data_IF_307482693631
#
_entry.id   IF_307482693631
#
_cell.length_a   1.000
_cell.length_b   1.000
_cell.length_c   1.000
_cell.angle_alpha   90.00
_cell.angle_beta   90.00
_cell.angle_gamma   90.00
#
_symmetry.space_group_name_H-M   'P 1'
#
loop_
_entity.id
_entity.type
_entity.pdbx_description
1 polymer ?
#
# COMPACT_ATOMS: atom_id res chain seq x y z
N UNK A 1 23.44 -11.72 -12.89
CA UNK A 1 22.48 -12.36 -12.86
C UNK A 1 21.30 -11.49 -12.36
N UNK A 2 20.56 -11.42 -13.10
CA UNK A 2 19.15 -10.90 -12.51
C UNK A 2 17.87 -12.57 -11.92
N UNK A 3 17.70 -12.10 -10.72
CA UNK A 3 17.23 -12.37 -10.19
C UNK A 3 15.84 -12.67 -10.32
N UNK A 4 14.87 -13.08 -11.36
CA UNK A 4 13.93 -12.48 -11.91
C UNK A 4 12.99 -13.65 -10.36
N UNK A 5 12.65 -12.37 -9.89
CA UNK A 5 11.32 -12.38 -8.85
C UNK A 5 10.06 -13.01 -9.23
N UNK A 6 9.83 -14.07 -8.29
CA UNK A 6 8.71 -15.02 -8.26
C UNK A 6 7.53 -15.09 -7.99
N UNK A 7 7.37 -13.89 -7.20
CA UNK A 7 6.12 -13.28 -6.26
C UNK A 7 6.52 -11.71 -6.04
N UNK A 8 4.73 -10.95 -6.11
CA UNK A 8 4.83 -9.42 -6.06
C UNK A 8 3.37 -10.11 -5.20
N UNK A 9 4.05 -9.06 -4.21
CA UNK A 9 2.69 -9.04 -2.93
C UNK A 9 1.81 -7.49 -2.85
N UNK A 10 1.23 -7.00 -3.08
CA UNK A 10 0.20 -6.17 -2.49
C UNK A 10 -0.53 -5.90 -1.30
N UNK A 11 -0.13 -5.14 -1.13
CA UNK A 11 -0.53 -4.48 0.22
C UNK A 11 -1.52 -3.54 0.49
N UNK A 12 -2.88 -3.52 0.28
CA UNK A 12 -4.29 -2.64 0.34
C UNK A 12 -3.89 -1.38 1.23
N UNK A 13 -3.58 -0.14 1.11
CA UNK A 13 -3.83 0.63 2.42
C UNK A 13 -4.67 2.22 1.76
N UNK A 14 -5.05 1.77 0.80
CA UNK A 14 -6.36 2.69 0.48
C UNK A 14 -7.53 2.36 0.82
N UNK A 15 -8.84 3.05 0.79
CA UNK A 15 -10.12 2.84 1.04
C UNK A 15 -10.27 4.58 2.27
N UNK A 16 -11.23 4.66 2.70
CA UNK A 16 -11.68 6.06 2.89
C UNK A 16 -11.16 6.83 4.43
N UNK A 17 -11.03 5.42 4.93
CA UNK A 17 -10.36 5.55 6.63
C UNK A 17 -11.52 5.84 7.57
N UNK A 18 -12.66 5.55 7.60
CA UNK A 18 -13.77 5.98 8.07
C UNK A 18 -13.77 5.54 9.64
N UNK A 19 -13.16 4.60 9.67
CA UNK A 19 -13.25 3.13 11.27
C UNK A 19 -12.65 4.08 12.38
N UNK A 20 -11.47 4.91 11.81
CA UNK A 20 -10.27 5.38 12.67
C UNK A 20 -10.19 6.71 12.67
N UNK A 21 -11.15 7.54 13.11
CA UNK A 21 -11.31 8.47 13.41
C UNK A 21 -10.38 9.74 11.73
N UNK A 22 -11.02 8.82 10.63
CA UNK A 22 -9.88 9.70 9.57
C UNK A 22 -8.69 9.64 9.35
N UNK A 23 -7.87 8.59 10.38
CA UNK A 23 -6.47 8.48 10.01
C UNK A 23 -6.72 7.25 9.73
N UNK A 24 -5.15 6.96 8.45
CA UNK A 24 -5.11 5.42 8.34
C UNK A 24 -4.97 4.73 9.21
N UNK A 25 -5.72 3.33 8.85
CA UNK A 25 -5.35 2.52 9.58
C UNK A 25 -3.82 1.64 9.53
N UNK A 26 -3.12 2.00 8.03
CA UNK A 26 -1.17 1.73 8.26
C UNK A 26 -0.58 2.80 8.63
N UNK A 27 -1.24 3.73 9.64
CA UNK A 27 -0.32 4.56 10.41
C UNK A 27 -0.63 4.14 11.94
N UNK A 28 -1.67 3.78 12.05
CA UNK A 28 -2.06 3.19 13.68
C UNK A 28 -1.44 2.48 14.57
N UNK A 29 -0.70 2.76 15.73
CA UNK A 29 0.17 2.38 16.59
C UNK A 29 -0.33 1.22 16.90
N UNK A 30 0.01 0.06 17.15
CA UNK A 30 -0.12 -0.93 17.35
C UNK A 30 0.61 -1.77 18.07
N UNK A 31 1.33 -2.27 19.29
CA UNK A 31 2.17 -2.89 20.14
C UNK A 31 3.39 -1.48 19.77
N UNK A 32 3.24 -0.68 20.19
CA UNK A 32 4.85 0.59 19.79
C UNK A 32 5.03 0.71 18.66
N UNK A 33 4.15 0.64 17.67
CA UNK A 33 4.78 0.57 16.22
C UNK A 33 4.01 0.78 14.95
N UNK A 34 3.72 1.78 14.19
CA UNK A 34 2.69 1.16 12.65
C UNK A 34 1.95 0.02 12.43
N UNK A 35 1.00 0.05 12.40
CA UNK A 35 0.30 -1.68 12.34
C UNK A 35 0.97 -1.78 10.52
N UNK A 36 1.15 -0.80 9.27
CA UNK A 36 1.79 -1.45 8.40
C UNK A 36 3.20 -1.81 8.41
N UNK A 37 4.19 -1.30 9.34
CA UNK A 37 5.26 -1.89 9.43
C UNK A 37 5.41 -3.19 10.49
N UNK A 38 4.51 -3.62 10.84
CA UNK A 38 4.52 -5.05 11.35
C UNK A 38 4.38 -6.19 9.96
N UNK A 39 3.91 -5.55 8.76
CA UNK A 39 3.89 -6.08 7.52
C UNK A 39 5.21 -6.20 7.06
N UNK A 40 5.20 -4.60 6.67
CA UNK A 40 6.76 -4.81 5.76
C UNK A 40 8.30 -5.47 6.05
N UNK A 41 8.14 -5.34 7.87
CA UNK A 41 9.22 -6.24 8.28
C UNK A 41 9.16 -7.41 8.52
N UNK A 42 8.27 -8.00 8.10
CA UNK A 42 7.97 -9.52 8.05
C UNK A 42 8.57 -9.75 6.13
N UNK A 43 7.82 -8.77 5.29
CA UNK A 43 8.24 -8.69 4.01
C UNK A 43 9.63 -8.96 4.07
N UNK A 44 10.55 -8.08 4.37
CA UNK A 44 11.81 -7.52 4.61
C UNK A 44 12.66 -9.09 4.54
N UNK A 45 12.29 -10.01 5.24
CA UNK A 45 12.95 -11.08 5.10
C UNK A 45 13.04 -11.77 4.02
N UNK A 46 11.86 -12.27 2.62
CA UNK A 46 11.66 -12.43 1.66
C UNK A 46 12.00 -11.19 0.36
N UNK A 47 12.65 -12.10 -0.61
CA UNK A 47 13.47 -11.20 -1.16
C UNK A 47 12.23 -10.63 -2.94
N UNK A 48 11.37 -10.81 -2.67
CA UNK A 48 9.89 -10.20 -3.43
C UNK A 48 9.72 -8.81 -3.80
N UNK A 49 9.35 -8.09 -4.42
CA UNK A 49 8.56 -7.21 -4.79
C UNK A 49 7.40 -6.99 -4.08
N UNK A 50 7.29 -5.46 -3.29
CA UNK A 50 6.13 -5.49 -2.12
C UNK A 50 5.98 -3.65 -2.86
N UNK A 51 4.47 -4.17 -3.06
CA UNK A 51 3.26 -2.60 -3.96
C UNK A 51 2.99 -2.32 -2.45
N UNK A 52 2.49 -1.22 -1.96
CA UNK A 52 1.59 -0.26 -1.37
C UNK A 52 0.49 0.46 -1.90
N UNK A 53 -0.52 -0.31 -1.94
CA UNK A 53 -1.72 0.77 -3.25
C UNK A 53 -2.41 1.55 -2.12
N UNK A 54 -2.09 2.97 -2.60
CA UNK A 54 -2.58 4.00 -1.58
C UNK A 54 -4.50 4.44 -2.54
N UNK A 55 -5.11 5.24 -2.06
CA UNK A 55 -5.95 6.20 -2.59
C UNK A 55 -5.55 7.02 -3.31
N UNK A 56 -4.83 8.08 -2.99
CA UNK A 56 -4.03 9.11 -3.78
C UNK A 56 -2.63 9.48 -3.51
N UNK A 57 -1.75 10.19 -3.93
CA UNK A 57 -0.56 10.44 -3.45
C UNK A 57 -0.29 11.16 -2.54
N UNK A 58 -1.39 12.18 -1.98
CA UNK A 58 -1.31 13.20 -0.24
C UNK A 58 -1.57 11.65 0.83
N UNK A 59 -2.00 10.62 0.29
CA UNK A 59 -1.95 9.53 1.49
C UNK A 59 -0.78 9.25 1.33
N UNK A 60 0.11 8.53 -0.22
CA UNK A 60 1.50 8.56 0.11
C UNK A 60 2.49 8.99 1.12
N UNK A 61 2.36 10.57 0.46
CA UNK A 61 3.43 11.69 1.49
C UNK A 61 2.97 11.27 2.86
N UNK A 62 2.09 11.46 2.89
CA UNK A 62 1.66 11.23 4.59
C UNK A 62 2.39 10.24 5.41
N UNK A 63 2.43 9.23 4.56
CA UNK A 63 3.20 7.99 5.15
C UNK A 63 4.51 8.13 5.14
N UNK A 64 5.33 8.96 4.08
CA UNK A 64 7.11 8.94 3.81
C UNK A 64 7.06 9.87 5.23
N UNK A 65 6.36 10.64 5.39
CA UNK A 65 6.47 11.81 6.49
C UNK A 65 6.53 10.84 8.00
N UNK A 66 5.89 9.83 7.89
CA UNK A 66 5.78 9.40 9.18
C UNK A 66 6.14 7.78 9.40
N UNK A 67 6.68 7.44 8.59
CA UNK A 67 7.05 5.93 9.03
C UNK A 67 8.14 5.44 7.73
N UNK A 68 9.70 5.60 8.63
CA UNK A 68 10.86 4.91 7.95
C UNK A 68 10.64 3.23 7.22
N UNK A 69 10.88 2.91 6.35
CA UNK A 69 10.44 2.05 5.48
C UNK A 69 11.84 0.74 5.62
N UNK A 70 12.15 -0.45 5.87
CA UNK A 70 13.11 -0.89 6.05
C UNK A 70 13.95 -1.75 4.93
N UNK A 71 12.42 -1.56 4.09
CA UNK A 71 13.03 -1.84 2.65
C UNK A 71 12.82 -0.57 1.41
N UNK A 72 12.72 -0.70 0.48
CA UNK A 72 12.30 -0.31 -0.78
C UNK A 72 11.19 -0.85 -1.12
N UNK A 73 10.12 0.27 -1.65
CA UNK A 73 8.74 0.12 -0.91
C UNK A 73 7.98 0.44 -2.48
N UNK A 74 7.82 -0.01 -3.26
CA UNK A 74 7.20 0.86 -4.28
C UNK A 74 4.90 1.34 -4.28
N UNK A 75 4.49 2.67 -3.96
CA UNK A 75 3.99 2.84 -3.69
C UNK A 75 3.01 3.18 -4.96
N UNK A 76 1.71 2.75 -5.31
CA UNK A 76 0.65 2.95 -6.59
C UNK A 76 -0.52 3.72 -6.05
N UNK A 77 -0.84 4.37 -6.76
CA UNK A 77 -2.31 5.10 -6.52
C UNK A 77 -3.27 3.71 -7.18
N UNK A 78 -4.58 4.44 -6.58
CA UNK A 78 -5.76 3.83 -7.35
C UNK A 78 -6.01 4.08 -8.62
N UNK A 79 -6.29 3.23 -9.73
CA UNK A 79 -6.51 3.64 -11.08
C UNK A 79 -8.06 3.68 -11.29
N UNK A 80 -8.81 5.13 -10.54
CA UNK A 80 -10.36 5.43 -10.73
C UNK A 80 -10.88 5.64 -12.13
N UNK A 81 -9.73 5.73 -13.08
CA UNK A 81 -10.21 6.19 -14.32
C UNK A 81 -11.24 4.97 -15.17
N UNK A 82 -11.58 3.82 -14.98
CA UNK A 82 -12.03 2.27 -14.93
C UNK A 82 -13.40 2.82 -14.68
N UNK A 83 -13.63 3.67 -13.88
CA UNK A 83 -14.84 3.93 -12.47
C UNK A 83 -15.47 4.45 -12.83
N UNK A 84 -17.46 4.51 -13.23
CA UNK A 84 -18.04 5.64 -13.33
C UNK A 84 -18.03 6.71 -12.48
N UNK A 85 -17.80 6.11 -10.83
CA UNK A 85 -17.94 6.90 -9.64
C UNK A 85 -16.36 7.05 -9.37
N UNK A 86 -15.70 8.03 -9.47
CA UNK A 86 -14.41 8.53 -8.85
C UNK A 86 -14.30 8.52 -7.25
N UNK A 87 -15.64 8.06 -6.44
CA UNK A 87 -15.34 8.48 -5.03
C UNK A 87 -15.29 7.03 -4.35
N UNK A 88 -15.95 5.93 -5.43
CA UNK A 88 -15.89 4.52 -5.49
C UNK A 88 -14.25 3.99 -4.73
N UNK A 89 -14.50 3.52 -3.33
CA UNK A 89 -13.20 2.99 -2.65
C UNK A 89 -13.27 1.61 -2.99
N UNK A 90 -13.17 0.88 -3.60
CA UNK A 90 -13.49 -1.06 -3.07
C UNK A 90 -11.85 -2.18 -3.29
N UNK A 91 -11.58 -2.85 -2.27
CA UNK A 91 -10.43 -3.67 -2.60
C UNK A 91 -9.87 -3.81 -3.88
N UNK A 92 -10.68 -4.67 -4.80
CA UNK A 92 -11.00 -4.52 -6.04
C UNK A 92 -10.03 -3.67 -7.16
N UNK A 93 -10.56 -2.46 -6.67
CA UNK A 93 -10.07 -1.07 -7.12
C UNK A 93 -8.60 -1.52 -6.89
N UNK A 94 -8.01 -1.22 -5.89
CA UNK A 94 -6.06 -1.42 -5.33
C UNK A 94 -5.62 -2.79 -5.74
N UNK A 95 -6.52 -3.87 -5.93
CA UNK A 95 -6.14 -5.02 -6.91
C UNK A 95 -5.73 -4.74 -8.13
N UNK A 96 -6.83 -4.32 -8.59
CA UNK A 96 -6.62 -4.00 -10.25
C UNK A 96 -5.41 -2.89 -10.40
N UNK A 97 -5.39 -1.85 -9.78
CA UNK A 97 -4.18 -1.09 -10.05
C UNK A 97 -3.30 -1.47 -9.48
N UNK A 98 -2.92 -2.64 -9.03
CA UNK A 98 -1.56 -3.16 -8.49
C UNK A 98 -0.95 -4.19 -9.19
N UNK A 99 -2.55 -4.63 -9.94
CA UNK A 99 -2.04 -5.65 -11.31
C UNK A 99 -1.21 -5.26 -12.35
N UNK A 100 -1.34 -3.82 -12.45
CA UNK A 100 -1.02 -2.76 -13.96
C UNK A 100 0.68 -2.91 -13.52
N UNK A 101 1.05 -3.00 -13.00
CA UNK A 101 2.74 -2.38 -12.15
C UNK A 101 3.37 -4.00 -12.33
N UNK A 102 2.74 -5.14 -12.46
CA UNK A 102 3.15 -6.54 -12.87
C UNK A 102 3.42 -6.64 -13.91
N UNK A 103 5.16 -6.51 -14.20
CA UNK A 103 5.27 -6.93 -15.78
C UNK A 103 5.78 -8.45 -16.32
#
# INVERSE_FOLDING_TARGET
>A
MNVEKKLAIIILIGGKNIRFGNESAAVIEVLGKPLILHQIETLSKFDEDVFLVANSEYQINSYYKKINFPRDIKFVVDDTEILEDAELRTPMLGIYSGFKELD
#
